data_IF_236355594244
#
_entry.id   IF_236355594244
#
_cell.length_a   1.000
_cell.length_b   1.000
_cell.length_c   1.000
_cell.angle_alpha   90.00
_cell.angle_beta   90.00
_cell.angle_gamma   90.00
#
_symmetry.space_group_name_H-M   'P 1'
#
loop_
_entity.id
_entity.type
_entity.pdbx_description
1 polymer ?
#
# COMPACT_ATOMS: atom_id res chain seq x y z
N UNK A 1 12.67 -25.65 -45.61
CA UNK A 1 12.68 -25.55 -44.43
C UNK A 1 12.65 -24.05 -44.30
N UNK A 2 11.73 -23.99 -43.21
CA UNK A 2 10.53 -22.98 -43.15
C UNK A 2 11.77 -22.56 -41.11
N UNK A 3 12.60 -21.35 -41.09
CA UNK A 3 13.25 -21.26 -40.22
C UNK A 3 12.22 -21.56 -38.29
N UNK A 4 12.77 -22.39 -38.42
CA UNK A 4 11.98 -22.38 -36.33
C UNK A 4 12.65 -21.97 -35.87
N UNK A 5 12.82 -20.66 -35.61
CA UNK A 5 13.06 -19.51 -34.59
C UNK A 5 11.81 -19.83 -33.37
N UNK A 6 12.37 -19.75 -32.83
CA UNK A 6 11.22 -19.85 -31.36
C UNK A 6 10.71 -18.35 -31.47
N UNK A 7 9.12 -18.52 -31.37
CA UNK A 7 8.53 -17.19 -31.45
C UNK A 7 8.74 -16.89 -29.58
N UNK A 8 8.86 -15.12 -29.69
CA UNK A 8 9.15 -14.52 -28.79
C UNK A 8 7.97 -14.80 -27.91
N UNK A 9 8.19 -15.64 -25.73
CA UNK A 9 7.11 -15.44 -25.59
C UNK A 9 5.80 -14.10 -25.83
N UNK A 10 4.38 -14.86 -25.57
CA UNK A 10 3.64 -13.43 -25.49
C UNK A 10 3.27 -12.65 -24.27
N UNK A 11 3.53 -11.34 -24.43
CA UNK A 11 3.74 -10.65 -23.71
C UNK A 11 2.04 -9.88 -23.34
N UNK A 12 1.55 -10.70 -22.24
CA UNK A 12 -0.28 -10.35 -21.47
C UNK A 12 0.05 -8.65 -20.90
N UNK A 13 -0.34 -7.56 -21.09
CA UNK A 13 -0.55 -6.35 -20.52
C UNK A 13 -2.03 -6.22 -19.57
N UNK A 14 -1.94 -5.92 -18.25
CA UNK A 14 -2.80 -6.00 -17.64
C UNK A 14 -3.00 -4.05 -17.28
N UNK A 15 -3.56 -3.99 -17.54
CA UNK A 15 -4.10 -2.61 -16.29
C UNK A 15 -4.84 -2.45 -15.68
N UNK A 16 -4.06 -1.65 -14.34
CA UNK A 16 -5.37 -1.28 -13.56
C UNK A 16 -5.98 -0.22 -13.05
N UNK A 17 -7.23 -0.07 -13.06
CA UNK A 17 -8.09 0.53 -13.12
C UNK A 17 -9.06 0.77 -11.82
N UNK A 18 -9.37 2.00 -11.33
CA UNK A 18 -9.72 2.57 -10.52
C UNK A 18 -9.66 3.36 -9.60
N UNK A 19 -10.74 4.32 -8.88
CA UNK A 19 -10.49 5.26 -7.99
C UNK A 19 -9.23 5.51 -6.99
N UNK A 20 -8.87 6.14 -6.37
CA UNK A 20 -7.67 6.27 -5.64
C UNK A 20 -8.33 5.35 -4.41
N UNK A 21 -6.95 4.15 -3.82
CA UNK A 21 -7.49 3.58 -2.41
C UNK A 21 -7.99 2.68 -3.16
N UNK A 22 -8.48 2.18 -3.84
CA UNK A 22 -9.10 1.11 -4.10
C UNK A 22 -8.04 -0.58 -4.22
N UNK A 23 -7.09 -0.08 -3.95
CA UNK A 23 -5.69 -1.54 -3.63
C UNK A 23 -4.94 -1.60 -5.24
N UNK A 24 -4.84 -0.68 -5.99
CA UNK A 24 -4.05 -0.79 -7.58
C UNK A 24 -2.88 -1.11 -7.29
N UNK A 25 -1.80 0.05 -6.24
CA UNK A 25 -0.74 0.14 -5.77
C UNK A 25 -0.08 -1.29 -4.79
N UNK A 26 -1.21 -1.30 -3.85
CA UNK A 26 -1.01 -2.66 -3.55
C UNK A 26 -0.89 -3.64 -3.93
N UNK A 27 -1.63 -4.08 -5.19
CA UNK A 27 -1.06 -5.55 -5.78
C UNK A 27 -0.35 -5.07 -6.73
N UNK A 28 0.21 -4.27 -7.48
CA UNK A 28 1.72 -3.63 -7.92
C UNK A 28 2.97 -4.45 -7.10
N UNK A 29 2.46 -3.87 -5.93
CA UNK A 29 3.68 -4.09 -4.63
C UNK A 29 3.92 -5.68 -4.28
N UNK A 30 2.40 -6.38 -4.05
CA UNK A 30 2.37 -7.67 -4.02
C UNK A 30 3.00 -8.33 -5.52
N UNK A 31 2.39 -8.40 -6.42
CA UNK A 31 3.20 -8.86 -7.89
C UNK A 31 5.01 -8.59 -7.55
N UNK A 32 4.91 -7.51 -7.26
CA UNK A 32 7.31 -6.83 -7.05
C UNK A 32 7.60 -7.93 -6.46
N UNK A 33 6.48 -8.07 -5.23
CA UNK A 33 7.56 -8.66 -3.94
C UNK A 33 7.61 -10.45 -4.34
N UNK A 34 6.49 -10.88 -5.19
CA UNK A 34 6.41 -12.08 -5.45
C UNK A 34 7.51 -12.66 -6.39
N UNK A 35 7.28 -12.17 -7.43
CA UNK A 35 8.73 -12.16 -8.50
C UNK A 35 10.04 -11.28 -8.33
N UNK A 36 10.14 -11.06 -7.12
CA UNK A 36 11.69 -10.70 -6.88
C UNK A 36 11.80 -9.07 -7.37
N UNK A 37 11.41 -8.74 -8.12
CA UNK A 37 11.42 -7.37 -8.15
C UNK A 37 10.71 -6.51 -6.89
N UNK A 38 12.25 -6.56 -5.84
CA UNK A 38 12.29 -5.34 -4.69
C UNK A 38 12.61 -3.80 -4.98
N UNK A 39 11.46 -2.91 -4.72
CA UNK A 39 11.46 -1.77 -4.57
C UNK A 39 12.57 -1.37 -3.33
N UNK A 40 13.90 -0.57 -3.54
CA UNK A 40 14.62 -0.15 -2.17
C UNK A 40 13.73 0.18 -0.49
N UNK A 41 13.65 -0.61 -0.17
CA UNK A 41 12.53 -0.71 0.95
C UNK A 41 13.00 0.86 1.76
N UNK A 42 14.17 1.27 1.85
CA UNK A 42 14.42 2.54 2.37
C UNK A 42 13.81 3.66 1.71
N UNK A 43 13.16 3.82 0.84
CA UNK A 43 12.35 4.70 0.33
C UNK A 43 10.64 5.13 0.76
N UNK A 44 10.83 3.48 1.44
CA UNK A 44 9.14 3.83 2.31
C UNK A 44 9.21 4.28 3.84
N UNK A 45 10.71 4.72 4.38
CA UNK A 45 10.77 4.99 5.58
C UNK A 45 9.96 6.10 5.69
N UNK A 46 10.22 7.71 4.93
CA UNK A 46 9.59 8.90 5.19
C UNK A 46 8.12 8.57 4.77
N UNK A 47 7.62 7.38 4.14
CA UNK A 47 6.41 7.49 3.60
C UNK A 47 5.29 6.70 5.02
N UNK A 48 6.12 5.78 5.84
CA UNK A 48 5.39 5.56 6.60
C UNK A 48 5.27 6.36 8.08
N UNK A 49 6.62 6.92 8.27
CA UNK A 49 6.61 8.17 9.19
C UNK A 49 5.53 9.52 9.16
N UNK A 50 5.43 9.60 7.91
CA UNK A 50 4.51 10.42 7.04
C UNK A 50 3.14 10.26 7.30
N UNK A 51 2.71 8.87 7.04
CA UNK A 51 1.33 7.48 6.92
C UNK A 51 1.04 7.82 8.35
N UNK A 52 1.84 7.23 9.41
CA UNK A 52 1.58 7.55 11.01
C UNK A 52 1.29 9.03 11.40
N UNK A 53 2.08 10.11 11.37
CA UNK A 53 1.66 11.50 11.77
C UNK A 53 0.35 12.01 11.04
N UNK A 54 0.48 11.47 10.06
CA UNK A 54 -1.20 11.84 9.00
C UNK A 54 -2.57 11.48 9.75
N UNK A 55 -2.39 9.76 10.24
CA UNK A 55 -3.21 9.05 10.88
C UNK A 55 -3.54 9.55 11.93
N UNK A 56 -2.12 10.41 13.15
CA UNK A 56 -2.73 10.72 14.19
C UNK A 56 -3.26 11.76 14.30
N UNK A 57 -3.04 12.72 13.36
CA UNK A 57 -3.48 14.51 12.93
C UNK A 57 -5.12 13.74 13.02
N UNK A 58 -5.73 13.51 12.03
CA UNK A 58 -6.76 12.99 11.74
C UNK A 58 -7.38 12.51 12.61
N UNK A 59 -7.23 11.95 13.30
CA UNK A 59 -7.61 11.22 14.34
C UNK A 59 -8.54 12.34 15.91
N UNK A 60 -7.21 13.03 15.67
CA UNK A 60 -7.05 13.92 16.87
C UNK A 60 -7.90 15.10 16.00
N UNK A 61 -8.42 15.67 14.95
CA UNK A 61 -9.22 16.14 14.45
C UNK A 61 -10.77 15.80 14.66
N UNK A 62 -10.89 14.38 14.48
CA UNK A 62 -11.93 14.03 15.08
C UNK A 62 -12.33 13.44 15.89
N UNK A 63 -11.25 13.63 16.75
CA UNK A 63 -11.65 13.62 18.78
C UNK A 63 -12.39 15.15 18.81
N UNK A 64 -11.73 16.11 18.42
CA UNK A 64 -11.72 17.37 18.75
C UNK A 64 -13.24 17.56 18.24
N UNK A 65 -13.84 17.30 17.07
CA UNK A 65 -15.21 17.63 16.34
C UNK A 65 -16.33 16.74 17.04
N UNK A 66 -15.90 15.54 17.68
CA UNK A 66 -17.33 14.64 18.03
C UNK A 66 -16.93 13.97 19.41
N UNK A 67 -16.11 14.22 19.69
CA UNK A 67 -15.52 14.10 21.80
C UNK A 67 -14.25 14.70 22.22
N UNK A 68 -14.07 15.66 22.83
CA UNK A 68 -13.47 16.66 22.54
C UNK A 68 -12.72 16.29 24.01
N UNK A 69 -14.06 15.98 24.91
CA UNK A 69 -13.34 15.07 26.13
C UNK A 69 -12.98 14.17 26.39
N UNK A 70 -12.37 13.14 25.56
CA UNK A 70 -11.59 12.41 25.15
C UNK A 70 -9.60 13.12 25.58
N UNK A 71 -9.69 13.61 24.92
CA UNK A 71 -8.41 14.44 24.60
C UNK A 71 -8.03 15.51 26.46
N UNK A 72 -9.02 15.39 27.22
CA UNK A 72 -8.51 15.86 28.49
C UNK A 72 -7.49 15.15 29.29
N UNK A 73 -7.24 14.67 29.29
CA UNK A 73 -6.24 13.56 29.87
C UNK A 73 -4.81 13.21 28.65
N UNK A 74 -4.84 13.86 27.69
CA UNK A 74 -3.52 13.99 26.87
C UNK A 74 -3.77 15.26 25.75
N UNK A 75 -4.03 16.44 26.82
CA UNK A 75 -3.74 17.69 26.16
C UNK A 75 -2.85 18.24 25.21
N UNK A 76 -1.76 17.77 26.19
CA UNK A 76 -0.30 18.14 25.48
C UNK A 76 0.17 17.17 24.28
N UNK A 77 0.11 16.00 24.14
CA UNK A 77 0.55 14.87 23.14
C UNK A 77 -0.71 15.23 21.93
N UNK A 78 -1.87 15.93 22.21
CA UNK A 78 -3.20 15.93 21.49
C UNK A 78 -2.40 17.26 20.44
N UNK A 79 -1.85 18.30 21.28
CA UNK A 79 -1.19 19.70 21.01
C UNK A 79 0.13 19.63 19.74
N UNK A 80 0.74 18.68 20.54
CA UNK A 80 2.19 18.26 19.65
C UNK A 80 1.78 17.64 18.51
N UNK A 81 0.63 16.96 18.24
CA UNK A 81 0.21 16.06 17.34
C UNK A 81 -0.02 17.02 16.13
N UNK A 82 -0.98 17.92 16.48
CA UNK A 82 -1.49 18.85 15.57
C UNK A 82 -0.84 20.10 15.10
N UNK A 83 0.35 20.58 15.78
CA UNK A 83 1.74 21.32 15.19
C UNK A 83 2.76 20.77 14.80
N UNK A 84 2.69 19.19 14.49
CA UNK A 84 3.54 18.39 13.82
C UNK A 84 3.40 18.86 12.64
N UNK A 85 4.70 18.87 11.61
CA UNK A 85 4.21 19.47 9.80
C UNK A 85 4.57 18.03 9.55
N UNK A 86 3.98 17.42 8.64
CA UNK A 86 3.79 16.16 8.02
C UNK A 86 5.09 16.07 7.24
N UNK A 87 5.29 16.96 6.48
CA UNK A 87 6.83 17.49 5.82
C UNK A 87 8.30 17.28 6.71
N UNK A 88 8.25 17.27 7.63
CA UNK A 88 9.25 17.23 8.67
C UNK A 88 9.38 15.66 9.24
N UNK A 89 10.54 14.67 9.73
CA UNK A 89 11.09 13.70 10.26
C UNK A 89 10.07 13.69 11.65
N UNK A 90 9.50 12.57 12.06
CA UNK A 90 9.09 12.69 13.48
C UNK A 90 10.00 12.54 14.41
N UNK A 91 9.70 13.04 14.88
CA UNK A 91 10.69 13.00 16.38
C UNK A 91 10.42 11.44 17.63
N UNK A 92 11.55 10.95 18.17
CA UNK A 92 11.08 10.37 19.01
C UNK A 92 10.14 10.33 20.31
N UNK A 93 9.78 12.15 20.57
CA UNK A 93 9.27 12.34 21.45
C UNK A 93 7.52 12.41 20.87
N UNK A 94 7.24 13.01 19.42
CA UNK A 94 6.82 12.50 18.79
C UNK A 94 5.84 11.51 18.34
N UNK A 95 6.82 11.09 18.10
CA UNK A 95 6.10 9.26 17.76
C UNK A 95 5.81 8.24 19.29
N UNK A 96 6.19 8.55 20.75
CA UNK A 96 5.62 8.58 21.78
C UNK A 96 4.73 9.21 22.32
N UNK A 97 4.42 10.41 21.85
CA UNK A 97 2.74 11.23 22.34
C UNK A 97 2.19 10.30 21.00
N UNK A 98 2.03 9.86 19.72
CA UNK A 98 1.55 9.48 18.73
C UNK A 98 0.88 8.15 19.74
N UNK A 99 1.46 7.20 20.05
CA UNK A 99 1.53 5.96 20.81
C UNK A 99 0.71 6.08 21.72
N UNK A 100 0.86 6.56 22.73
CA UNK A 100 0.43 7.10 23.85
C UNK A 100 -1.20 7.45 23.34
N UNK A 101 -1.31 8.47 23.21
CA UNK A 101 -2.58 8.83 22.45
C UNK A 101 -3.71 7.22 21.54
N UNK A 102 -2.66 6.82 21.08
CA UNK A 102 -3.27 5.65 20.71
C UNK A 102 -3.11 4.36 21.79
N UNK A 103 -2.72 3.95 22.73
CA UNK A 103 -3.22 3.15 23.61
C UNK A 103 -3.99 3.40 24.79
N UNK A 104 -3.98 4.51 25.05
CA UNK A 104 -4.78 5.17 26.57
C UNK A 104 -6.05 5.22 25.33
N UNK A 105 -6.33 5.43 24.53
CA UNK A 105 -8.20 5.02 24.04
C UNK A 105 -8.46 6.08 23.32
N UNK A 106 -8.38 7.20 23.57
CA UNK A 106 -8.56 8.59 22.57
C UNK A 106 -8.92 8.12 21.06
N UNK A 107 -7.80 7.82 19.99
CA UNK A 107 -8.03 7.77 19.19
C UNK A 107 -8.28 6.63 18.54
N UNK A 108 -8.69 5.32 19.38
CA UNK A 108 -9.80 4.30 18.91
C UNK A 108 -10.68 4.94 19.18
N UNK A 109 -11.50 5.22 19.76
CA UNK A 109 -12.65 6.28 20.29
C UNK A 109 -13.00 6.80 19.13
N UNK A 110 -12.26 7.42 18.80
CA UNK A 110 -12.24 8.56 17.71
C UNK A 110 -12.41 8.08 16.34
N UNK A 111 -11.98 7.05 15.89
CA UNK A 111 -11.87 6.08 14.64
C UNK A 111 -13.68 5.71 14.77
N UNK A 112 -13.69 5.02 15.73
CA UNK A 112 -15.68 4.20 16.15
C UNK A 112 -16.30 5.22 15.56
N UNK A 113 -16.37 6.24 16.43
CA UNK A 113 -16.93 7.76 16.35
C UNK A 113 -17.31 8.01 15.10
N UNK A 114 -16.01 8.08 13.88
CA UNK A 114 -16.00 8.72 12.69
C UNK A 114 -16.82 7.51 11.77
N UNK A 115 -16.56 5.92 12.21
CA UNK A 115 -17.50 5.55 11.16
C UNK A 115 -18.81 5.53 11.23
N UNK A 116 -19.14 5.95 12.28
CA UNK A 116 -20.88 6.23 12.70
C UNK A 116 -21.23 7.86 12.47
N UNK A 117 -20.13 8.55 12.21
CA UNK A 117 -20.47 9.70 11.70
C UNK A 117 -19.26 9.97 11.20
N UNK A 118 -19.27 10.26 10.21
CA UNK A 118 -17.63 10.62 9.18
C UNK A 118 -17.79 12.41 9.32
N UNK A 119 -16.50 12.36 10.07
CA UNK A 119 -16.55 13.95 10.00
C UNK A 119 -14.77 14.50 8.91
N UNK A 120 -14.16 13.26 8.87
CA UNK A 120 -12.90 13.23 8.75
C UNK A 120 -12.45 12.03 7.60
N UNK A 121 -11.74 12.20 6.70
CA UNK A 121 -10.98 11.31 6.22
C UNK A 121 -9.88 10.37 7.28
N UNK A 122 -10.12 9.07 7.14
CA UNK A 122 -8.81 8.58 8.32
C UNK A 122 -8.44 7.33 7.48
N UNK A 123 -6.93 7.19 7.56
CA UNK A 123 -6.34 6.14 6.56
C UNK A 123 -6.88 4.81 7.38
N UNK A 124 -7.47 3.99 6.72
CA UNK A 124 -7.70 2.45 7.31
C UNK A 124 -6.83 1.88 7.56
N UNK A 125 -4.87 1.98 7.44
CA UNK A 125 -4.10 1.39 8.15
C UNK A 125 -3.64 2.43 9.52
N UNK A 126 -4.66 2.97 9.79
CA UNK A 126 -4.38 4.24 10.49
C UNK A 126 -4.08 3.31 12.46
N UNK A 127 -4.81 1.96 12.50
CA UNK A 127 -4.63 1.26 13.56
C UNK A 127 -2.73 0.92 13.36
N UNK A 128 -2.83 0.29 12.52
CA UNK A 128 -1.41 -0.39 12.22
C UNK A 128 -0.44 0.71 12.09
N UNK A 129 -0.50 1.75 11.96
CA UNK A 129 0.61 2.75 12.20
C UNK A 129 0.98 3.31 13.81
N UNK A 130 -0.48 3.59 13.80
CA UNK A 130 -0.49 3.78 15.32
C UNK A 130 0.03 2.78 16.52
N UNK A 131 0.02 1.96 16.04
CA UNK A 131 0.11 0.64 16.84
C UNK A 131 1.70 0.33 16.88
N UNK A 132 2.29 0.75 15.88
CA UNK A 132 3.55 0.64 15.60
C UNK A 132 4.25 1.93 15.57
N UNK A 133 4.07 3.09 16.17
CA UNK A 133 4.74 4.71 16.07
C UNK A 133 5.83 4.76 16.14
N UNK A 134 6.50 4.19 17.62
CA UNK A 134 7.49 4.02 18.13
C UNK A 134 8.68 3.29 17.32
N UNK A 135 8.04 2.38 16.47
CA UNK A 135 9.14 1.50 15.57
C UNK A 135 9.64 2.01 14.22
N UNK A 136 8.55 2.44 13.79
CA UNK A 136 8.16 3.39 12.14
C UNK A 136 9.18 4.40 12.33
N UNK A 137 8.78 4.92 13.35
CA UNK A 137 9.31 6.52 13.33
C UNK A 137 10.94 6.22 14.49
N UNK A 138 11.16 5.23 14.58
CA UNK A 138 12.99 5.27 15.31
C UNK A 138 13.66 5.21 14.04
N UNK A 139 14.58 6.33 14.87
CA UNK A 139 15.93 6.77 13.86
C UNK A 139 16.75 5.55 13.07
N UNK A 140 16.58 4.64 13.57
CA UNK A 140 17.37 3.34 13.37
C UNK A 140 16.58 2.38 12.32
N UNK A 141 15.03 2.42 12.63
CA UNK A 141 14.49 1.97 11.56
C UNK A 141 14.42 1.83 10.16
N UNK A 142 14.33 0.22 9.58
CA UNK A 142 14.34 -0.15 8.69
C UNK A 142 13.15 -0.96 7.81
N UNK A 143 12.20 -0.15 7.16
CA UNK A 143 11.44 -1.00 6.75
C UNK A 143 11.21 -2.45 6.21
N UNK A 144 10.50 -3.23 6.96
CA UNK A 144 10.16 -4.76 6.46
C UNK A 144 8.90 -4.83 5.07
N UNK A 145 9.18 -5.66 4.52
CA UNK A 145 8.27 -6.12 3.10
C UNK A 145 6.57 -5.98 3.65
N UNK A 146 6.37 -6.36 4.68
CA UNK A 146 4.61 -6.02 5.48
C UNK A 146 4.48 -4.03 5.87
N UNK A 147 5.24 -3.34 5.92
CA UNK A 147 5.62 -2.01 6.19
C UNK A 147 5.32 -1.49 4.94
N UNK A 148 6.11 -1.92 3.47
CA UNK A 148 6.23 -1.57 2.28
C UNK A 148 4.51 -1.79 1.81
N UNK A 149 3.90 -2.74 2.00
CA UNK A 149 2.80 -2.81 1.48
C UNK A 149 1.51 -2.05 2.38
N UNK A 150 1.57 -1.56 3.45
CA UNK A 150 0.90 -0.91 4.15
C UNK A 150 0.97 0.51 3.83
N UNK A 151 2.43 1.03 3.14
CA UNK A 151 2.70 2.08 2.92
C UNK A 151 1.81 3.11 1.90
N UNK A 152 0.91 3.91 2.37
CA UNK A 152 0.49 4.75 1.32
C UNK A 152 1.64 5.91 0.55
N UNK A 153 1.77 5.69 -0.59
CA UNK A 153 2.66 6.17 -1.70
C UNK A 153 1.21 6.84 -2.36
N UNK A 154 1.73 8.42 -2.78
CA UNK A 154 1.17 9.02 -4.17
C UNK A 154 1.80 8.31 -5.50
N UNK A 155 1.02 7.54 -6.31
CA UNK A 155 1.36 6.93 -7.30
C UNK A 155 1.28 8.50 -8.35
N UNK A 156 2.97 9.18 -8.63
CA UNK A 156 2.57 9.97 -9.14
C UNK A 156 3.25 8.72 -11.10
N UNK A 157 2.30 9.72 -12.22
CA UNK A 157 2.65 9.01 -13.56
C UNK A 157 2.21 7.25 -13.52
N UNK A 158 2.68 6.44 -14.40
CA UNK A 158 2.58 5.27 -14.51
C UNK A 158 3.67 4.54 -13.88
N UNK A 159 3.26 3.38 -13.09
CA UNK A 159 3.95 2.38 -12.42
C UNK A 159 4.00 1.15 -13.22
N UNK A 160 4.66 0.38 -13.72
CA UNK A 160 4.80 -0.89 -14.25
C UNK A 160 5.59 -2.24 -13.64
N UNK A 161 5.35 -3.07 -13.98
CA UNK A 161 5.57 -4.45 -13.14
C UNK A 161 5.36 -5.45 -14.42
N UNK A 162 6.79 -5.94 -14.73
CA UNK A 162 6.73 -7.45 -15.36
C UNK A 162 7.19 -8.38 -14.92
N UNK A 163 6.65 -9.68 -15.34
CA UNK A 163 7.08 -10.96 -14.68
C UNK A 163 6.92 -12.19 -15.43
N UNK A 164 7.47 -13.45 -15.12
CA UNK A 164 7.42 -14.04 -16.24
C UNK A 164 6.67 -15.45 -15.31
N UNK A 165 5.14 -15.89 -15.62
CA UNK A 165 4.96 -17.33 -15.48
C UNK A 165 4.93 -18.00 -16.13
N UNK A 166 4.60 -19.24 -15.66
CA UNK A 166 4.42 -20.69 -16.41
C UNK A 166 2.62 -21.16 -15.99
N UNK A 167 2.25 -20.89 -17.16
CA UNK A 167 0.52 -21.33 -16.65
C UNK A 167 0.26 -23.06 -17.94
N UNK A 168 -0.14 -23.39 -17.21
CA UNK A 168 -0.95 -24.53 -17.71
C UNK A 168 -1.81 -24.28 -19.04
N UNK A 169 -1.64 -25.09 -20.37
CA UNK A 169 -1.98 -24.39 -21.80
C UNK A 169 -3.10 -25.00 -22.04
N UNK A 170 -4.09 -25.53 -21.22
CA UNK A 170 -4.96 -26.33 -21.61
C UNK A 170 -6.22 -25.08 -20.71
N UNK A 171 -5.49 -24.96 -19.60
CA UNK A 171 -6.25 -23.44 -18.53
C UNK A 171 -6.12 -22.08 -19.03
N UNK A 172 -5.68 -22.37 -19.61
CA UNK A 172 -5.12 -20.73 -20.25
C UNK A 172 -6.39 -20.73 -22.16
N UNK A 173 -6.46 -21.96 -22.34
CA UNK A 173 -7.35 -21.84 -23.19
C UNK A 173 -8.80 -22.08 -23.49
N UNK A 174 -9.24 -22.28 -22.31
CA UNK A 174 -10.54 -22.45 -21.74
C UNK A 174 -11.12 -21.12 -20.75
N UNK A 175 -10.11 -20.42 -20.43
CA UNK A 175 -10.41 -19.47 -19.18
C UNK A 175 -9.91 -17.85 -20.00
N UNK A 176 -9.36 -18.17 -21.12
CA UNK A 176 -8.86 -16.71 -21.56
C UNK A 176 -9.24 -16.78 -23.33
N UNK A 177 -10.33 -16.72 -23.44
CA UNK A 177 -10.23 -16.96 -25.31
C UNK A 177 -9.35 -15.98 -25.86
N UNK A 178 -9.02 -15.21 -25.48
CA UNK A 178 -8.14 -13.75 -26.43
C UNK A 178 -6.43 -14.62 -26.26
N UNK A 179 -6.03 -15.33 -25.23
CA UNK A 179 -5.27 -16.26 -25.31
C UNK A 179 -5.09 -16.83 -26.46
N UNK A 180 -5.98 -17.68 -26.87
CA UNK A 180 -6.70 -18.90 -28.34
C UNK A 180 -6.09 -17.56 -29.20
N UNK A 181 -6.09 -16.52 -29.38
CA UNK A 181 -5.88 -15.69 -30.97
C UNK A 181 -4.34 -15.36 -30.81
N UNK A 182 -3.62 -15.69 -29.79
CA UNK A 182 -2.26 -15.42 -29.65
C UNK A 182 -1.35 -16.46 -29.90
N UNK A 183 -2.07 -17.73 -29.31
CA UNK A 183 -1.38 -18.79 -29.65
C UNK A 183 -1.89 -19.92 -30.91
N UNK A 184 -1.91 -19.37 -31.93
CA UNK A 184 -2.14 -20.28 -33.43
C UNK A 184 -1.15 -21.53 -33.65
N UNK A 185 -1.73 -22.11 -33.35
CA UNK A 185 -1.03 -23.73 -33.72
C UNK A 185 -2.02 -25.06 -33.33
N UNK A 186 -1.73 -26.33 -33.53
CA UNK A 186 -2.80 -27.51 -33.17
C UNK A 186 -1.73 -28.15 -31.63
N UNK A 187 -0.48 -27.72 -31.69
CA UNK A 187 0.10 -28.07 -30.54
C UNK A 187 0.25 -27.08 -29.49
N UNK A 188 -0.68 -27.45 -27.93
CA UNK A 188 -0.60 -26.37 -27.22
C UNK A 188 0.27 -26.67 -25.94
N UNK A 189 1.21 -26.34 -25.74
CA UNK A 189 2.38 -27.09 -25.28
C UNK A 189 1.83 -26.73 -23.45
N UNK A 190 1.66 -28.34 -22.82
CA UNK A 190 1.48 -28.59 -21.27
C UNK A 190 1.62 -27.67 -20.65
N UNK A 191 2.55 -26.43 -20.80
CA UNK A 191 3.03 -25.56 -20.00
C UNK A 191 3.54 -24.38 -21.11
N UNK A 192 2.57 -23.43 -20.98
CA UNK A 192 2.82 -22.06 -21.81
C UNK A 192 3.38 -20.90 -20.63
N UNK A 193 4.77 -20.35 -21.02
CA UNK A 193 5.31 -19.33 -20.37
C UNK A 193 4.87 -18.27 -21.19
N UNK A 194 4.70 -17.47 -20.32
CA UNK A 194 3.70 -16.22 -20.26
C UNK A 194 4.35 -14.79 -19.74
N UNK A 195 5.09 -13.73 -20.49
CA UNK A 195 5.31 -12.19 -20.15
C UNK A 195 4.27 -11.58 -19.76
N UNK A 196 3.89 -11.19 -18.68
CA UNK A 196 3.08 -10.53 -18.30
C UNK A 196 3.89 -9.04 -17.66
N UNK A 197 3.08 -7.97 -17.99
CA UNK A 197 3.20 -6.46 -17.49
C UNK A 197 2.28 -5.57 -17.27
N UNK A 198 1.89 -5.49 -15.50
CA UNK A 198 0.73 -5.14 -14.57
C UNK A 198 1.38 -3.27 -14.77
N UNK A 199 0.03 -3.06 -15.21
CA UNK A 199 0.30 -1.04 -15.00
C UNK A 199 -0.25 -0.58 -14.29
N UNK A 200 -0.17 0.27 -13.58
CA UNK A 200 -0.87 1.26 -12.70
C UNK A 200 -0.45 2.39 -13.04
N UNK A 201 -1.98 3.34 -13.50
CA UNK A 201 -1.76 4.43 -14.01
C UNK A 201 -1.99 5.78 -12.77
N UNK A 202 -2.39 5.57 -11.49
CA UNK A 202 -2.81 6.57 -10.14
C UNK A 202 -3.95 6.67 -10.02
#
# INVERSE_FOLDING_TARGET
>A
MADDEPRPPALMKILLLGAGETGKSTILKQISLLYGQKESLGLYKEWLQRNTLTSAKQLVKVCRALKPDLLSGAADEAAAVEAADVEQSVTPELAAAMAKLWASGPLKEARLANFATPTEWVPDQAPYFLENATRLCAASYEPEDADSLRARTLTVGVKSVEFADKVDGAYLMQHLPIAAQVIEGSDIPSLCQLDWQMIDVG
#
